data_IF_095755741992
#
_entry.id   IF_095755741992
#
_cell.length_a   1.000
_cell.length_b   1.000
_cell.length_c   1.000
_cell.angle_alpha   90.00
_cell.angle_beta   90.00
_cell.angle_gamma   90.00
#
_symmetry.space_group_name_H-M   'P 1'
#
loop_
_entity.id
_entity.type
_entity.pdbx_description
1 polymer ?
#
# COMPACT_ATOMS: atom_id res chain seq x y z
N UNK A 1 -3.13 13.61 -10.81
CA UNK A 1 -2.87 13.20 -9.51
C UNK A 1 -2.35 14.04 -8.28
N UNK A 2 -0.63 13.57 -8.90
CA UNK A 2 0.78 13.31 -8.14
C UNK A 2 0.67 15.24 -8.05
N UNK A 3 0.25 16.31 -8.86
CA UNK A 3 0.76 17.53 -8.51
C UNK A 3 -0.57 17.78 -7.64
N UNK A 4 -1.56 17.36 -7.43
CA UNK A 4 -2.90 17.82 -6.58
C UNK A 4 -2.68 17.03 -5.11
N UNK A 5 -2.10 16.30 -5.08
CA UNK A 5 -1.31 15.45 -3.52
C UNK A 5 -0.62 16.05 -3.35
N UNK A 6 0.69 16.89 -3.84
CA UNK A 6 1.77 17.56 -3.97
C UNK A 6 1.65 18.73 -3.18
N UNK A 7 0.59 19.53 -3.79
CA UNK A 7 -0.15 20.94 -3.34
C UNK A 7 -0.90 21.11 -2.04
N UNK A 8 -0.82 20.02 -1.36
CA UNK A 8 -1.46 20.20 -0.05
C UNK A 8 -0.43 19.24 1.00
N UNK A 9 -1.00 19.62 2.19
CA UNK A 9 -0.02 18.50 3.24
C UNK A 9 -1.13 17.59 3.34
N UNK A 10 -0.27 16.52 3.10
CA UNK A 10 -0.91 15.18 3.62
C UNK A 10 0.24 14.30 4.36
N UNK A 11 -0.17 13.08 5.52
CA UNK A 11 0.20 12.45 6.11
C UNK A 11 0.54 11.04 5.56
N UNK A 12 -0.55 11.05 4.98
CA UNK A 12 -0.88 8.96 4.61
C UNK A 12 -1.37 9.37 2.98
N UNK A 13 -0.74 8.07 2.02
CA UNK A 13 -1.46 7.85 0.97
C UNK A 13 -2.27 6.43 1.16
N UNK A 14 -3.54 6.64 0.96
CA UNK A 14 -4.65 5.45 1.23
C UNK A 14 -5.17 5.16 -0.42
N UNK A 15 -5.36 3.75 -0.38
CA UNK A 15 -5.64 3.38 -1.34
C UNK A 15 -6.40 1.72 -1.55
N UNK A 16 -7.58 1.91 -2.51
CA UNK A 16 -8.27 0.66 -2.49
C UNK A 16 -7.97 -0.21 -3.98
N UNK A 17 -8.09 -1.46 -4.10
CA UNK A 17 -8.48 -2.21 -5.47
C UNK A 17 -6.50 -1.16 -6.45
N UNK A 18 -7.44 -0.78 -7.76
CA UNK A 18 -6.67 -0.42 -8.39
C UNK A 18 -6.61 1.32 -8.16
N UNK A 19 -6.96 2.00 -7.03
CA UNK A 19 -6.33 2.94 -5.98
C UNK A 19 -5.21 2.47 -5.08
N UNK A 20 -5.35 1.21 -4.85
CA UNK A 20 -4.00 0.66 -4.04
C UNK A 20 -2.68 0.81 -4.72
N UNK A 21 -3.03 -0.02 -6.09
CA UNK A 21 -2.04 -0.15 -7.28
C UNK A 21 -1.46 1.34 -7.71
N UNK A 22 -2.47 2.34 -7.62
CA UNK A 22 -2.18 3.76 -8.02
C UNK A 22 -1.25 4.35 -7.10
N UNK A 23 -1.15 4.05 -5.70
CA UNK A 23 -0.69 4.71 -4.44
C UNK A 23 0.21 3.97 -4.44
N UNK A 24 0.76 2.94 -4.70
CA UNK A 24 1.85 1.70 -4.81
C UNK A 24 2.58 2.40 -5.80
N UNK A 25 2.17 2.99 -7.34
CA UNK A 25 3.24 3.60 -7.71
C UNK A 25 3.55 4.95 -8.00
N UNK A 26 2.38 6.08 -7.22
CA UNK A 26 2.70 7.22 -6.87
C UNK A 26 3.82 7.24 -5.72
N UNK A 27 3.57 6.60 -4.54
CA UNK A 27 4.57 6.13 -3.73
C UNK A 27 5.74 5.82 -3.88
N UNK A 28 5.97 4.77 -5.33
CA UNK A 28 7.60 4.18 -5.68
C UNK A 28 7.86 5.45 -6.39
N UNK A 29 7.36 6.30 -7.43
CA UNK A 29 7.82 7.22 -8.05
C UNK A 29 9.11 8.52 -7.12
N UNK A 30 8.16 8.96 -6.34
CA UNK A 30 8.41 9.84 -5.17
C UNK A 30 9.70 9.08 -4.48
N UNK A 31 9.53 7.43 -4.05
CA UNK A 31 10.80 7.18 -3.37
C UNK A 31 12.07 7.14 -4.22
N UNK A 32 11.53 6.98 -5.35
CA UNK A 32 13.10 6.97 -6.28
C UNK A 32 13.56 8.24 -6.94
N UNK A 33 13.04 9.65 -6.76
CA UNK A 33 13.44 10.81 -6.61
C UNK A 33 12.78 10.80 -8.37
N UNK A 34 11.63 10.34 -8.72
CA UNK A 34 11.07 10.30 -9.87
C UNK A 34 9.72 10.71 -9.90
N UNK A 35 9.32 11.08 -9.33
CA UNK A 35 7.53 12.15 -8.85
C UNK A 35 7.76 13.05 -7.67
N UNK A 36 7.08 13.62 -7.44
CA UNK A 36 6.86 14.92 -6.35
C UNK A 36 6.25 14.02 -4.93
N UNK A 37 5.84 13.00 -5.18
CA UNK A 37 4.97 12.50 -3.65
C UNK A 37 5.47 11.36 -3.68
N UNK A 38 6.07 11.67 -2.14
CA UNK A 38 6.95 10.72 -0.47
C UNK A 38 6.24 10.47 0.55
N UNK A 39 4.95 9.83 0.73
CA UNK A 39 4.65 9.77 1.78
C UNK A 39 5.14 9.29 2.84
N UNK A 40 4.77 9.60 3.89
CA UNK A 40 5.21 9.07 5.41
C UNK A 40 4.80 7.58 5.95
N UNK A 41 3.87 7.78 5.42
CA UNK A 41 2.84 6.19 5.79
C UNK A 41 2.08 6.04 4.53
N UNK A 42 1.82 5.07 4.37
CA UNK A 42 0.69 4.32 3.43
C UNK A 42 -0.15 3.02 3.68
N UNK A 43 -1.44 2.80 3.09
CA UNK A 43 -2.45 1.82 3.52
C UNK A 43 -2.87 2.12 2.35
N UNK A 44 -2.66 0.34 1.69
CA UNK A 44 -3.03 -0.31 0.72
C UNK A 44 -3.91 -1.37 0.71
N UNK A 45 -5.29 -1.62 0.13
CA UNK A 45 -5.89 -2.40 0.78
C UNK A 45 -6.53 -3.46 -0.81
N UNK A 46 -5.70 -4.52 -0.84
CA UNK A 46 -6.25 -5.46 -2.01
C UNK A 46 -5.97 -4.85 -3.16
N UNK A 47 -3.97 -4.52 -3.60
CA UNK A 47 -3.93 -4.00 -4.05
C UNK A 47 -3.06 -5.09 -4.72
N UNK A 48 -3.04 -5.46 -5.99
CA UNK A 48 -2.06 -6.42 -6.82
C UNK A 48 -1.13 -5.65 -7.45
N UNK A 49 -0.80 -6.23 -8.61
CA UNK A 49 0.64 -6.00 -9.53
C UNK A 49 0.21 -4.89 -10.04
N UNK A 50 0.87 -3.66 -10.17
CA UNK A 50 0.40 -2.62 -11.12
C UNK A 50 0.76 -2.79 -12.50
N UNK A 51 0.14 -3.38 -13.52
CA UNK A 51 0.91 -3.22 -14.96
C UNK A 51 0.45 -1.89 -15.24
N UNK A 52 1.18 -1.65 -16.43
CA UNK A 52 2.12 -2.00 -17.37
C UNK A 52 3.50 -1.59 -15.93
N UNK A 53 3.36 -1.18 -14.77
CA UNK A 53 4.28 -0.38 -13.56
C UNK A 53 5.11 -1.13 -12.54
N UNK A 54 5.05 -2.70 -13.29
CA UNK A 54 5.83 -3.79 -12.32
C UNK A 54 7.34 -3.29 -12.47
N UNK A 55 7.88 -3.35 -13.23
CA UNK A 55 9.34 -2.31 -13.64
C UNK A 55 9.46 -1.93 -12.37
N UNK A 56 8.83 -0.67 -12.15
CA UNK A 56 9.25 0.32 -11.27
C UNK A 56 9.10 0.31 -9.95
N UNK A 57 7.71 -0.67 -9.37
CA UNK A 57 8.24 -1.33 -8.28
C UNK A 57 9.32 -2.42 -8.23
N UNK A 58 10.05 -3.12 -8.91
CA UNK A 58 11.13 -4.15 -8.90
C UNK A 58 12.29 -2.67 -8.64
N UNK A 59 12.29 -1.81 -9.43
CA UNK A 59 13.72 -0.92 -8.99
C UNK A 59 13.33 -0.26 -7.20
N UNK A 60 12.17 -0.14 -6.96
CA UNK A 60 12.56 0.26 -5.69
C UNK A 60 12.34 -0.81 -4.53
N UNK A 61 12.21 -2.11 -4.94
CA UNK A 61 12.40 -3.36 -4.31
C UNK A 61 14.62 -3.80 -4.04
N UNK A 62 15.04 -2.96 -5.60
CA UNK A 62 16.06 -3.02 -5.07
C UNK A 62 16.81 -1.92 -4.47
N UNK A 63 16.09 -0.71 -4.41
CA UNK A 63 16.63 0.20 -3.69
C UNK A 63 16.37 -0.09 -2.24
N UNK A 64 14.77 -0.20 -1.78
CA UNK A 64 15.19 -0.98 -0.22
C UNK A 64 15.80 -2.11 0.52
N UNK A 65 16.16 -2.59 -0.74
CA UNK A 65 17.19 -3.44 -0.90
C UNK A 65 18.56 -2.95 0.20
N UNK A 66 18.89 -2.54 -0.33
CA UNK A 66 20.01 -1.14 -0.74
C UNK A 66 20.29 -0.38 0.45
N UNK A 67 19.31 0.23 0.86
CA UNK A 67 19.40 1.33 1.53
C UNK A 67 17.61 1.43 2.40
N UNK A 68 17.29 1.57 3.88
CA UNK A 68 16.15 1.68 4.73
C UNK A 68 15.79 3.71 3.58
N UNK A 69 13.99 2.92 3.06
CA UNK A 69 13.49 3.95 3.12
C UNK A 69 12.80 4.33 4.08
N UNK A 70 12.39 5.86 4.23
CA UNK A 70 11.67 6.29 4.88
C UNK A 70 9.60 6.11 5.04
N UNK A 71 9.19 5.57 4.03
CA UNK A 71 7.52 5.13 4.17
C UNK A 71 8.06 4.01 4.84
N UNK A 72 6.52 4.08 6.06
CA UNK A 72 6.09 2.52 6.50
C UNK A 72 4.77 2.83 5.64
N UNK A 73 4.71 1.16 5.49
CA UNK A 73 3.68 0.36 4.36
C UNK A 73 2.52 -0.11 5.43
N UNK A 74 1.32 0.07 5.02
CA UNK A 74 0.36 -1.40 5.59
C UNK A 74 -0.17 -1.95 4.23
N UNK A 75 -0.27 -2.99 4.29
CA UNK A 75 -0.98 -3.69 3.19
C UNK A 75 -1.91 -4.81 3.43
N UNK A 76 -2.99 -4.81 3.28
CA UNK A 76 -4.41 -5.28 3.94
C UNK A 76 -4.65 -6.45 2.94
N UNK A 77 -4.56 -7.99 2.80
CA UNK A 77 -4.60 -8.67 1.86
C UNK A 77 -6.13 -9.88 2.60
N UNK A 78 -6.38 -10.04 1.68
CA UNK A 78 -7.20 -11.49 1.83
C UNK A 78 -7.16 -12.28 1.16
N UNK A 79 -7.20 -13.79 1.69
CA UNK A 79 -6.99 -15.41 0.75
C UNK A 79 -8.17 -15.81 -0.42
N UNK A 80 -9.32 -14.60 0.76
CA UNK A 80 -10.57 -14.67 -0.26
C UNK A 80 -11.25 -13.91 -1.57
N UNK A 81 -9.97 -12.92 -1.60
CA UNK A 81 -10.05 -12.06 -2.91
C UNK A 81 -9.98 -12.65 -3.94
N UNK A 82 -10.85 -12.98 -4.93
CA UNK A 82 -11.16 -13.58 -5.67
C UNK A 82 -10.99 -12.63 -7.26
N UNK A 83 -10.85 -11.32 -6.76
CA UNK A 83 -10.51 -10.39 -7.37
C UNK A 83 -9.11 -10.46 -7.89
N UNK A 84 -8.29 -10.01 -6.90
CA UNK A 84 -6.57 -9.79 -6.93
C UNK A 84 -6.43 -10.90 -5.99
N UNK A 85 -5.50 -11.15 -6.56
CA UNK A 85 -4.26 -12.92 -5.76
C UNK A 85 -4.34 -12.78 -4.88
N UNK A 86 -4.06 -12.71 -3.70
CA UNK A 86 -3.28 -12.71 -2.32
C UNK A 86 -1.64 -12.72 -2.69
N UNK A 87 -1.50 -13.55 -3.63
CA UNK A 87 0.62 -13.26 -3.74
C UNK A 87 1.15 -12.22 -4.67
N UNK A 88 -0.39 -11.03 -5.70
CA UNK A 88 0.22 -10.10 -6.24
C UNK A 88 0.44 -9.05 -4.96
N UNK A 89 -0.54 -8.84 -4.47
CA UNK A 89 -0.37 -7.85 -3.04
C UNK A 89 0.61 -8.36 -1.91
N UNK A 90 1.31 -9.64 -1.52
CA UNK A 90 2.28 -10.15 -1.23
C UNK A 90 3.43 -9.12 -1.83
N UNK A 91 3.22 -9.61 -3.23
CA UNK A 91 4.40 -9.63 -3.57
C UNK A 91 4.85 -7.74 -3.63
N UNK A 92 3.43 -6.81 -3.76
CA UNK A 92 3.66 -5.40 -3.75
C UNK A 92 4.53 -4.73 -2.18
N UNK A 93 3.86 -5.36 -1.17
CA UNK A 93 4.46 -5.74 -0.04
C UNK A 93 5.83 -5.76 0.15
N UNK A 94 6.22 -6.63 -0.66
CA UNK A 94 8.05 -7.43 -0.59
C UNK A 94 8.44 -6.30 -1.48
N UNK A 95 7.76 -5.58 -2.29
CA UNK A 95 8.59 -4.09 -2.96
C UNK A 95 8.93 -2.48 -1.77
N UNK A 96 8.59 -2.67 -1.00
CA UNK A 96 8.57 -1.53 0.21
C UNK A 96 9.79 -1.94 1.61
N UNK A 97 10.03 -2.83 1.56
CA UNK A 97 11.42 -3.40 1.89
C UNK A 97 10.82 -3.77 3.44
N UNK A 98 11.63 -3.47 4.48
CA UNK A 98 11.60 -3.99 5.75
C UNK A 98 10.76 -3.20 6.44
N UNK A 99 9.68 -1.82 6.06
CA UNK A 99 9.09 -1.35 6.75
C UNK A 99 7.26 -1.51 6.19
N UNK A 100 7.67 -2.50 5.50
CA UNK A 100 6.25 -3.02 5.15
C UNK A 100 5.51 -3.96 5.90
N UNK A 101 3.91 -4.10 6.24
CA UNK A 101 3.71 -4.43 7.45
C UNK A 101 2.20 -5.69 6.44
N UNK A 102 1.87 -6.80 6.56
CA UNK A 102 0.74 -7.28 5.67
C UNK A 102 -0.06 -7.32 6.77
N UNK A 103 -1.25 -6.98 6.38
CA UNK A 103 -2.46 -7.42 7.38
C UNK A 103 -3.23 -8.74 6.74
N UNK A 104 -3.68 -9.75 7.16
CA UNK A 104 -4.62 -10.50 6.89
C UNK A 104 -6.18 -10.53 7.37
N UNK A 105 -6.82 -10.03 6.60
CA UNK A 105 -8.57 -10.61 6.67
C UNK A 105 -8.71 -11.70 5.61
N UNK A 106 -10.15 -11.92 6.43
CA UNK A 106 -11.21 -13.05 5.69
C UNK A 106 -12.08 -12.19 4.75
N UNK A 107 -12.48 -11.12 4.37
CA UNK A 107 -13.83 -10.55 3.72
C UNK A 107 -13.40 -10.66 2.12
N UNK A 108 -12.66 -10.69 1.47
CA UNK A 108 -12.70 -11.11 0.39
C UNK A 108 -12.04 -9.40 -0.16
N UNK A 109 -12.34 -9.12 -1.28
CA UNK A 109 -12.05 -7.87 -2.42
C UNK A 109 -12.95 -6.58 -1.61
N UNK A 110 -12.98 -6.36 -0.79
CA UNK A 110 -13.58 -5.00 0.41
C UNK A 110 -12.21 -3.86 1.24
N UNK A 111 -13.03 -2.71 1.08
CA UNK A 111 -12.55 -2.12 2.28
C UNK A 111 -12.99 -2.59 3.48
N UNK A 112 -12.02 -2.71 4.56
CA UNK A 112 -12.13 -3.54 5.94
C UNK A 112 -12.94 -2.98 6.39
N UNK A 113 -14.16 -3.19 6.83
CA UNK A 113 -15.44 -2.09 7.58
C UNK A 113 -16.69 -2.34 6.82
N UNK A 114 -16.58 -2.54 5.38
CA UNK A 114 -17.89 -2.76 4.67
C UNK A 114 -18.92 -4.07 4.95
N UNK A 115 -18.42 -5.41 5.58
CA UNK A 115 -19.00 -5.96 6.00
C UNK A 115 -19.35 -6.20 7.15
N UNK A 116 -19.08 -4.97 7.88
CA UNK A 116 -19.75 -4.86 9.38
C UNK A 116 -18.71 -5.49 10.15
N UNK A 117 -19.32 -6.58 11.34
CA UNK A 117 -18.34 -6.76 12.41
C UNK A 117 -17.39 -7.69 12.05
N UNK A 118 -17.50 -8.70 10.85
CA UNK A 118 -16.80 -9.60 10.50
C UNK A 118 -14.54 -9.15 10.64
N UNK A 119 -14.62 -7.25 9.99
CA UNK A 119 -13.74 -6.75 9.75
C UNK A 119 -13.08 -5.74 10.76
N UNK A 120 -13.68 -5.86 12.15
CA UNK A 120 -13.73 -5.02 12.94
C UNK A 120 -12.25 -5.15 13.33
N UNK A 121 -11.61 -6.36 13.83
CA UNK A 121 -10.16 -6.17 13.85
C UNK A 121 -9.55 -5.77 12.68
N UNK A 122 -9.41 -5.76 11.62
CA UNK A 122 -8.79 -5.42 10.51
C UNK A 122 -9.01 -3.65 10.86
N UNK A 123 -9.78 -3.22 10.77
CA UNK A 123 -10.65 -1.74 10.99
C UNK A 123 -9.56 -1.17 12.18
N UNK A 124 -9.66 -1.72 13.43
CA UNK A 124 -8.69 -1.48 14.40
C UNK A 124 -7.13 -1.50 14.50
N UNK A 125 -6.94 -2.60 13.14
CA UNK A 125 -5.06 -2.81 12.89
C UNK A 125 -5.14 -1.24 12.15
N UNK A 126 -5.76 -1.15 11.06
CA UNK A 126 -5.71 0.17 10.15
C UNK A 126 -5.58 0.92 11.18
N UNK A 127 -6.97 1.58 12.06
CA UNK A 127 -6.58 2.50 12.44
C UNK A 127 -5.20 2.85 13.87
N UNK A 128 -4.93 1.44 14.40
CA UNK A 128 -3.81 1.56 14.87
C UNK A 128 -2.51 2.24 14.07
N UNK A 129 -2.52 1.34 12.78
CA UNK A 129 -1.30 1.94 12.32
C UNK A 129 -1.30 2.92 11.78
N UNK A 130 -2.37 3.98 11.75
CA UNK A 130 -2.62 5.17 11.23
C UNK A 130 -2.35 6.29 12.65
N UNK A 131 -2.35 5.88 13.64
CA UNK A 131 -2.24 6.51 14.87
C UNK A 131 -0.67 6.41 15.36
N UNK A 132 0.05 5.52 14.63
CA UNK A 132 1.53 5.08 15.15
C UNK A 132 2.65 6.34 14.80
N UNK A 133 2.17 7.23 14.67
CA UNK A 133 2.99 8.29 13.89
C UNK A 133 4.15 8.79 15.30
#
# INVERSE_FOLDING_TARGET
>A
AEASIASRPYDVLLGFSQGAMLAAVVASRGLLGKGPVAPSSMVLLGAATPKPHEPLLRELAAATAAAAVPTRSLHCLSKADGINPAEMGEWVAGCFGPRAQVLWHASGHVIPGDRGEADAEAVAAVAAFLKAE
#
